data_IF_149790259392
#
_entry.id   IF_149790259392
#
_cell.length_a   1.000
_cell.length_b   1.000
_cell.length_c   1.000
_cell.angle_alpha   90.00
_cell.angle_beta   90.00
_cell.angle_gamma   90.00
#
_symmetry.space_group_name_H-M   'P 1'
#
loop_
_entity.id
_entity.type
_entity.pdbx_description
1 polymer ?
#
# COMPACT_ATOMS: atom_id res chain seq x y z
N UNK A 1 9.91 -3.58 -7.19
CA UNK A 1 10.03 -2.63 -6.21
C UNK A 1 10.21 -1.15 -6.38
N UNK A 2 11.02 -0.56 -6.27
CA UNK A 2 12.08 0.47 -6.41
C UNK A 2 11.11 1.76 -6.71
N UNK A 3 10.63 1.22 -8.26
CA UNK A 3 9.40 1.99 -9.11
C UNK A 3 7.74 1.68 -7.98
N UNK A 4 7.43 0.54 -7.64
CA UNK A 4 6.56 0.82 -6.67
C UNK A 4 6.43 1.88 -5.74
N UNK A 5 7.49 1.95 -4.87
CA UNK A 5 7.86 3.08 -3.81
C UNK A 5 7.67 4.12 -3.98
N UNK A 6 8.55 4.53 -5.31
CA UNK A 6 8.09 6.03 -5.25
C UNK A 6 6.49 5.79 -6.25
N UNK A 7 5.60 5.33 -6.68
CA UNK A 7 4.01 5.31 -7.05
C UNK A 7 3.57 5.84 -5.54
N UNK A 8 3.74 4.73 -4.80
CA UNK A 8 3.31 4.42 -3.19
C UNK A 8 3.46 5.97 -2.74
N UNK A 9 4.28 6.44 -2.67
CA UNK A 9 4.52 7.91 -2.20
C UNK A 9 4.10 9.16 -3.24
N UNK A 10 4.12 8.74 -4.14
CA UNK A 10 3.86 9.84 -5.31
C UNK A 10 2.09 9.63 -5.03
N UNK A 11 1.24 8.50 -4.88
CA UNK A 11 0.01 8.52 -4.61
C UNK A 11 -0.38 9.15 -3.47
N UNK A 12 0.51 8.55 -2.19
CA UNK A 12 0.03 9.64 -0.88
C UNK A 12 0.20 11.20 -0.96
N UNK A 13 1.04 11.34 -1.62
CA UNK A 13 1.14 12.81 -1.52
C UNK A 13 -0.03 13.65 -2.42
N UNK A 14 -0.41 13.34 -3.93
CA UNK A 14 -1.19 14.01 -4.65
C UNK A 14 -2.75 13.59 -4.31
N UNK A 15 -2.92 12.18 -4.26
CA UNK A 15 -4.22 11.84 -3.75
C UNK A 15 -4.67 11.94 -1.92
N UNK A 16 -4.00 11.54 -1.12
CA UNK A 16 -4.03 11.35 0.27
C UNK A 16 -3.70 12.93 0.70
N UNK A 17 -2.56 13.09 1.01
CA UNK A 17 -2.25 14.46 1.63
C UNK A 17 -3.02 16.03 0.78
N UNK A 18 -3.18 15.76 -0.68
CA UNK A 18 -3.51 16.55 -1.07
C UNK A 18 -5.27 17.01 -0.90
N UNK A 19 -6.04 15.64 -0.23
CA UNK A 19 -7.40 16.00 -0.03
C UNK A 19 -7.70 15.94 1.05
N UNK A 20 -6.63 15.61 2.42
CA UNK A 20 -7.00 16.01 3.40
C UNK A 20 -6.38 17.08 3.76
N UNK A 21 -6.15 18.19 2.88
CA UNK A 21 -5.56 19.54 3.13
C UNK A 21 -7.04 20.56 2.79
N UNK A 22 -8.14 20.10 1.93
CA UNK A 22 -9.02 19.94 1.52
C UNK A 22 -10.54 20.01 2.12
N UNK A 23 -10.42 18.49 3.39
CA UNK A 23 -11.46 17.89 3.33
C UNK A 23 -11.74 18.98 5.04
N UNK A 24 -13.36 18.84 4.99
CA UNK A 24 -14.06 19.82 6.04
C UNK A 24 -14.49 18.96 7.22
N UNK A 25 -14.71 17.60 6.70
CA UNK A 25 -15.86 16.65 7.45
C UNK A 25 -15.57 15.73 7.80
N UNK A 26 -15.68 14.85 9.22
CA UNK A 26 -15.64 13.50 9.12
C UNK A 26 -16.72 12.89 8.86
N UNK A 27 -16.79 11.93 7.97
CA UNK A 27 -15.78 10.47 7.85
C UNK A 27 -14.55 10.63 7.03
N UNK A 28 -14.96 11.80 6.30
CA UNK A 28 -13.40 11.77 5.40
C UNK A 28 -12.42 11.86 5.71
N UNK A 29 -11.74 12.81 6.90
CA UNK A 29 -10.81 13.15 7.55
C UNK A 29 -10.27 11.48 7.65
N UNK A 30 -10.37 10.66 8.73
CA UNK A 30 -10.40 9.53 9.47
C UNK A 30 -9.81 8.75 8.78
N UNK A 31 -10.61 8.32 7.48
CA UNK A 31 -10.56 7.55 6.37
C UNK A 31 -8.93 8.11 5.29
N UNK A 32 -8.98 9.07 5.07
CA UNK A 32 -7.41 9.59 4.13
C UNK A 32 -6.33 9.68 5.67
N UNK A 33 -6.34 9.89 6.97
CA UNK A 33 -5.42 9.52 7.70
C UNK A 33 -4.81 8.55 7.69
N UNK A 34 -5.78 7.34 7.71
CA UNK A 34 -5.82 5.79 8.06
C UNK A 34 -5.09 5.49 6.78
N UNK A 35 -5.50 6.10 5.46
CA UNK A 35 -5.18 5.80 4.30
C UNK A 35 -3.44 5.80 4.43
N UNK A 36 -3.01 7.12 4.71
CA UNK A 36 -1.99 7.81 4.70
C UNK A 36 -0.82 6.57 5.66
N UNK A 37 -1.42 6.48 6.86
CA UNK A 37 -0.64 5.60 7.78
C UNK A 37 -0.29 4.29 7.25
N UNK A 38 -1.32 3.50 6.55
CA UNK A 38 -1.22 2.52 6.23
C UNK A 38 -0.21 2.16 4.64
N UNK A 39 -0.30 3.17 3.98
CA UNK A 39 0.50 3.67 2.97
C UNK A 39 1.82 3.76 3.25
N UNK A 40 2.25 4.36 4.39
CA UNK A 40 3.65 5.23 4.89
C UNK A 40 3.91 3.33 5.32
N UNK A 41 3.21 2.56 5.88
CA UNK A 41 3.57 1.45 6.44
C UNK A 41 3.74 0.17 5.13
N UNK A 42 3.19 0.41 4.21
CA UNK A 42 3.31 -0.32 3.12
C UNK A 42 4.55 -0.03 2.20
N UNK A 43 5.05 1.40 2.00
CA UNK A 43 6.59 1.50 1.77
C UNK A 43 7.35 0.83 2.24
N UNK A 44 7.19 0.74 3.97
CA UNK A 44 8.39 0.38 4.68
C UNK A 44 8.31 -1.12 4.59
N UNK A 45 7.49 -1.51 4.24
CA UNK A 45 7.42 -3.31 4.52
C UNK A 45 8.03 -3.61 2.51
N UNK A 46 7.56 -2.63 1.55
CA UNK A 46 8.43 -2.83 0.47
C UNK A 46 9.51 -2.78 0.32
N UNK A 47 10.13 -1.65 1.35
CA UNK A 47 11.73 -1.40 1.23
C UNK A 47 12.37 -2.82 2.39
N UNK A 48 11.83 -3.15 2.77
CA UNK A 48 11.89 -4.86 3.75
C UNK A 48 12.05 -5.76 3.25
N UNK A 49 11.02 -6.18 1.91
CA UNK A 49 11.02 -7.05 1.32
C UNK A 49 12.23 -7.00 -0.04
N UNK A 50 12.42 -5.76 -0.67
CA UNK A 50 14.24 -5.67 -1.11
C UNK A 50 15.05 -5.92 0.15
N UNK A 51 15.29 -5.92 0.78
CA UNK A 51 16.44 -5.92 1.43
C UNK A 51 16.74 -7.66 2.20
N UNK A 52 15.01 -7.83 2.16
CA UNK A 52 15.51 -9.60 2.41
C UNK A 52 15.65 -10.14 1.10
N UNK A 53 14.92 -9.94 0.26
CA UNK A 53 15.49 -10.15 -1.35
C UNK A 53 17.26 -10.06 -1.34
N UNK A 54 17.46 -8.89 -1.56
CA UNK A 54 19.06 -8.81 -1.52
C UNK A 54 19.93 -9.58 -0.75
N UNK A 55 19.49 -9.93 0.67
CA UNK A 55 20.38 -10.77 1.97
C UNK A 55 20.05 -12.11 1.18
N UNK A 56 19.11 -12.46 0.11
CA UNK A 56 18.91 -14.26 0.03
C UNK A 56 18.08 -14.54 0.78
N UNK A 57 17.47 -14.29 2.13
CA UNK A 57 16.01 -14.56 2.74
C UNK A 57 14.66 -14.21 2.33
N UNK A 58 14.16 -15.21 1.53
CA UNK A 58 13.39 -15.44 0.72
C UNK A 58 11.87 -15.61 1.23
N UNK A 59 11.91 -16.42 2.86
CA UNK A 59 10.73 -16.37 3.71
C UNK A 59 10.66 -14.88 4.38
N UNK A 60 11.55 -14.37 4.79
CA UNK A 60 11.21 -13.06 5.46
C UNK A 60 10.48 -12.51 4.39
N UNK A 61 11.37 -12.10 2.89
CA UNK A 61 10.75 -11.54 1.86
C UNK A 61 9.29 -11.61 1.67
N UNK A 62 8.43 -12.71 2.19
CA UNK A 62 7.76 -13.44 1.43
C UNK A 62 6.25 -12.98 2.79
N UNK A 63 6.94 -12.81 4.00
CA UNK A 63 6.77 -11.97 5.05
C UNK A 63 6.05 -10.65 5.11
N UNK A 64 7.10 -10.27 4.32
CA UNK A 64 7.34 -8.80 4.15
C UNK A 64 6.08 -8.48 3.11
N UNK A 65 6.18 -8.62 1.96
CA UNK A 65 5.41 -8.79 0.64
C UNK A 65 3.68 -8.69 1.27
N UNK A 66 3.60 -9.98 2.08
CA UNK A 66 1.98 -9.84 2.81
C UNK A 66 1.67 -8.85 3.16
N UNK A 67 2.20 -8.31 4.11
CA UNK A 67 2.28 -7.27 4.99
C UNK A 67 1.79 -5.44 4.19
N UNK A 68 2.86 -5.93 2.81
CA UNK A 68 2.19 -4.81 1.63
C UNK A 68 0.96 -4.98 1.78
N UNK A 69 0.17 -6.14 1.21
CA UNK A 69 -1.05 -6.12 0.67
C UNK A 69 -2.13 -6.04 2.37
N UNK A 70 -1.68 -6.51 3.48
CA UNK A 70 -2.63 -6.31 4.73
C UNK A 70 -3.04 -4.48 4.85
N UNK A 71 -1.12 -3.63 4.78
CA UNK A 71 -1.65 -2.66 4.92
C UNK A 71 -2.37 -1.53 3.76
N UNK A 72 -2.12 -2.18 2.49
CA UNK A 72 -2.64 -1.76 1.32
C UNK A 72 -4.85 -1.73 1.41
N UNK A 73 -4.62 -3.03 1.76
CA UNK A 73 -6.16 -3.59 1.64
C UNK A 73 -6.56 -2.76 2.92
N UNK A 74 -5.90 -2.41 3.92
CA UNK A 74 -6.85 -2.03 5.21
C UNK A 74 -7.48 -0.41 4.78
N UNK A 75 -6.83 0.12 3.96
CA UNK A 75 -7.40 1.37 3.58
C UNK A 75 -8.28 1.26 2.58
N UNK A 76 -8.90 0.38 1.84
CA UNK A 76 -10.52 -0.03 1.25
C UNK A 76 -10.89 -0.72 2.48
N UNK A 77 -10.73 -1.06 2.85
CA UNK A 77 -11.70 -1.36 4.09
C UNK A 77 -12.23 -0.08 5.31
N UNK A 78 -11.03 0.61 5.67
CA UNK A 78 -11.56 1.93 6.34
C UNK A 78 -12.41 2.52 5.15
N UNK A 79 -12.27 2.56 3.67
CA UNK A 79 -13.34 3.43 2.81
C UNK A 79 -14.48 2.98 3.10
N UNK A 80 -14.84 1.15 3.05
CA UNK A 80 -16.04 0.64 3.00
C UNK A 80 -16.79 0.61 4.61
N UNK A 81 -15.70 0.74 5.20
CA UNK A 81 -16.78 0.55 6.58
C UNK A 81 -17.01 1.94 7.26
N UNK A 82 -16.26 3.08 7.08
CA UNK A 82 -16.09 4.66 7.80
C UNK A 82 -17.05 4.96 6.36
N UNK A 83 -17.87 4.67 5.20
CA UNK A 83 -18.45 5.15 4.14
C UNK A 83 -18.15 6.33 3.77
N UNK A 84 -16.85 6.38 3.38
CA UNK A 84 -15.55 7.82 2.80
C UNK A 84 -16.08 7.58 1.35
N UNK A 85 -16.04 9.60 1.02
CA UNK A 85 -16.13 9.15 -0.41
C UNK A 85 -15.02 8.98 -1.52
N UNK A 86 -15.65 7.61 -2.33
CA UNK A 86 -14.50 7.01 -2.86
C UNK A 86 -14.57 7.19 -4.37
N UNK A 87 -13.29 8.13 -4.09
CA UNK A 87 -12.24 8.79 -5.37
C UNK A 87 -12.27 7.53 -6.15
N UNK A 88 -12.60 7.43 -7.91
CA UNK A 88 -12.31 6.28 -8.46
C UNK A 88 -10.32 5.90 -8.43
N UNK A 89 -9.86 7.25 -8.32
CA UNK A 89 -8.03 6.68 -8.29
C UNK A 89 -8.00 5.99 -7.46
N UNK A 90 -8.60 5.91 -6.07
CA UNK A 90 -8.23 5.19 -5.22
C UNK A 90 -8.42 3.27 -5.67
N UNK A 91 -9.83 3.12 -6.38
CA UNK A 91 -9.94 1.98 -6.51
C UNK A 91 -8.81 1.42 -7.47
N UNK A 92 -8.47 2.31 -8.35
CA UNK A 92 -6.95 1.94 -9.64
C UNK A 92 -5.98 1.69 -8.85
N UNK A 93 -5.85 2.58 -7.65
CA UNK A 93 -4.76 2.09 -7.02
C UNK A 93 -4.66 0.75 -6.22
N UNK A 94 -5.52 0.62 -5.76
CA UNK A 94 -5.85 -0.64 -4.84
C UNK A 94 -5.42 -1.71 -5.40
N UNK A 95 -6.57 -1.79 -7.43
CA UNK A 95 -6.09 -2.83 -8.17
C UNK A 95 -5.20 -2.92 -8.58
N UNK A 96 -4.27 -1.79 -8.88
CA UNK A 96 -2.56 -1.37 -9.30
C UNK A 96 -1.72 -2.52 -7.87
N UNK A 97 -2.09 -1.71 -6.97
CA UNK A 97 -1.39 -2.74 -5.68
C UNK A 97 -1.49 -3.90 -5.92
N UNK A 98 -2.91 -4.40 -5.67
CA UNK A 98 -2.57 -5.75 -5.85
C UNK A 98 -1.91 -6.36 -6.43
N UNK A 99 -2.28 -6.57 -7.90
CA UNK A 99 -0.99 -6.93 -9.08
C UNK A 99 0.27 -6.66 -8.91
N UNK A 100 0.65 -5.61 -7.57
CA UNK A 100 2.13 -5.53 -7.87
C UNK A 100 2.71 -6.68 -6.65
N UNK A 101 2.01 -6.72 -6.26
CA UNK A 101 1.81 -7.46 -4.82
C UNK A 101 1.84 -9.37 -5.10
N UNK A 102 1.20 -9.61 -6.03
CA UNK A 102 0.97 -10.60 -7.17
C UNK A 102 2.05 -11.30 -7.13
N UNK A 103 2.66 -10.43 -8.71
CA UNK A 103 3.77 -10.15 -8.96
C UNK A 103 4.77 -10.86 -7.89
N UNK A 104 4.82 -9.85 -7.22
CA UNK A 104 6.12 -9.98 -6.08
C UNK A 104 6.05 -11.38 -5.45
N UNK A 105 4.97 -11.54 -4.85
CA UNK A 105 5.07 -12.92 -3.98
C UNK A 105 5.47 -14.05 -5.50
N UNK A 106 5.12 -14.56 -6.36
CA UNK A 106 5.42 -14.97 -7.14
C UNK A 106 6.68 -15.28 -7.72
N UNK A 107 7.31 -14.05 -7.85
CA UNK A 107 8.79 -14.08 -7.98
C UNK A 107 9.62 -14.37 -6.98
N UNK A 108 9.22 -13.94 -5.42
CA UNK A 108 9.71 -14.23 -4.38
C UNK A 108 9.55 -15.93 -4.54
N UNK A 109 8.61 -16.17 -4.56
CA UNK A 109 8.41 -17.94 -4.25
C UNK A 109 8.84 -18.45 -5.36
N UNK A 110 9.27 -18.27 -6.37
CA UNK A 110 9.60 -19.11 -7.04
C UNK A 110 11.72 -19.69 -7.21
N UNK A 111 12.00 -18.48 -6.24
CA UNK A 111 13.42 -18.43 -5.85
C UNK A 111 13.99 -19.16 -4.53
N UNK A 112 12.56 -19.28 -3.43
CA UNK A 112 12.94 -19.82 -2.24
C UNK A 112 13.16 -20.93 -2.26
N UNK A 113 13.42 -21.82 -3.20
CA UNK A 113 13.78 -23.11 -2.91
C UNK A 113 15.03 -23.80 -2.41
#
# INVERSE_FOLDING_TARGET
MVSTIAKTEEFVKTNIITRLATVKENPNKDCLDTCKEVYEDAVDAMKKTIKSVDEGNYVEALVHVSAVGSFMGTCKDSIEEIHCDVNPEMTKFEDWSNGVISDATTKIASVAH
#
